data_IF_745063317255
#
_entry.id   IF_745063317255
#
_cell.length_a   1.000
_cell.length_b   1.000
_cell.length_c   1.000
_cell.angle_alpha   90.00
_cell.angle_beta   90.00
_cell.angle_gamma   90.00
#
_symmetry.space_group_name_H-M   'P 1'
#
loop_
_entity.id
_entity.type
_entity.pdbx_description
1 polymer ?
#
# COMPACT_ATOMS: atom_id res chain seq x y z
N UNK A 1 -4.23 -21.48 18.63
CA UNK A 1 -4.33 -19.99 18.30
C UNK A 1 -2.66 -19.29 18.21
N UNK A 2 -2.08 -20.20 18.54
CA UNK A 2 -0.69 -19.72 18.17
C UNK A 2 -0.12 -19.05 16.64
N UNK A 3 -0.38 -20.28 15.97
CA UNK A 3 -0.22 -20.91 14.07
C UNK A 3 -1.26 -19.54 13.72
N UNK A 4 -2.17 -18.92 13.72
CA UNK A 4 -3.10 -18.02 13.60
C UNK A 4 -1.78 -16.31 13.74
N UNK A 5 -2.26 -16.74 15.12
CA UNK A 5 -0.85 -15.44 15.39
C UNK A 5 0.07 -15.18 14.70
N UNK A 6 1.00 -16.25 14.87
CA UNK A 6 2.28 -16.30 13.35
C UNK A 6 1.67 -15.78 12.38
N UNK A 7 0.31 -16.40 11.68
CA UNK A 7 -0.15 -16.14 10.44
C UNK A 7 -0.24 -14.48 10.54
N UNK A 8 -0.73 -13.97 11.19
CA UNK A 8 -0.69 -12.45 11.36
C UNK A 8 0.37 -11.59 11.54
N UNK A 9 1.48 -12.15 12.18
CA UNK A 9 2.88 -10.73 12.33
C UNK A 9 3.57 -11.12 11.02
N UNK A 10 3.42 -12.02 10.65
CA UNK A 10 4.11 -12.10 8.55
C UNK A 10 3.38 -11.40 8.19
N UNK A 11 1.46 -11.48 7.75
CA UNK A 11 1.30 -10.82 7.17
C UNK A 11 1.79 -9.23 7.65
N UNK A 12 1.54 -8.96 8.80
CA UNK A 12 1.83 -7.06 8.80
C UNK A 12 3.25 -6.74 9.02
N UNK A 13 4.34 -7.83 8.73
CA UNK A 13 5.94 -7.54 8.42
C UNK A 13 5.55 -7.01 7.09
N UNK A 14 4.41 -8.62 6.20
CA UNK A 14 4.74 -8.21 4.40
C UNK A 14 3.88 -6.72 4.06
N UNK A 15 2.18 -6.69 5.41
CA UNK A 15 2.20 -4.87 4.81
C UNK A 15 3.50 -3.96 5.00
N UNK A 16 3.81 -3.51 6.02
CA UNK A 16 4.91 -2.84 6.70
C UNK A 16 6.09 -2.64 5.11
N UNK A 17 6.52 -3.58 4.87
CA UNK A 17 7.28 -3.49 3.67
C UNK A 17 6.90 -3.03 2.57
N UNK A 18 5.33 -3.90 2.19
CA UNK A 18 4.82 -2.86 1.19
C UNK A 18 4.19 -1.30 1.12
N UNK A 19 4.27 -0.99 2.31
CA UNK A 19 3.85 0.37 2.67
C UNK A 19 5.25 1.35 2.94
N UNK A 20 6.49 0.85 2.84
CA UNK A 20 7.69 1.74 2.85
C UNK A 20 7.93 1.45 1.56
N UNK A 21 7.72 0.61 0.49
CA UNK A 21 7.88 0.21 -0.97
C UNK A 21 7.02 1.36 -1.55
N UNK A 22 5.72 1.34 -1.34
CA UNK A 22 4.83 2.10 -1.74
C UNK A 22 4.87 3.61 -1.95
N UNK A 23 5.65 4.20 -0.59
CA UNK A 23 6.01 5.79 -0.31
C UNK A 23 7.62 5.65 -0.97
N UNK A 24 8.43 5.13 -1.40
CA UNK A 24 9.64 5.16 -2.15
C UNK A 24 8.90 5.25 -3.76
N UNK A 25 8.09 4.50 -3.96
CA UNK A 25 7.55 4.73 -5.18
C UNK A 25 7.32 5.71 -5.33
N UNK A 26 6.15 6.54 -4.38
CA UNK A 26 5.42 7.65 -4.68
C UNK A 26 6.55 8.64 -4.65
N UNK A 27 7.48 8.72 -3.70
CA UNK A 27 8.59 9.95 -3.47
C UNK A 27 9.01 9.64 -5.45
N UNK A 28 9.44 8.35 -6.32
CA UNK A 28 10.21 8.52 -7.69
C UNK A 28 9.35 9.26 -8.16
N UNK A 29 8.08 8.80 -7.92
CA UNK A 29 7.45 9.31 -9.19
C UNK A 29 7.23 10.61 -9.23
N UNK A 30 7.31 11.15 -8.14
CA UNK A 30 6.96 12.70 -7.56
C UNK A 30 9.16 13.45 -8.56
N UNK A 31 9.47 13.12 -8.10
CA UNK A 31 10.70 13.45 -8.82
C UNK A 31 10.80 13.40 -10.17
N UNK A 32 10.30 12.09 -10.23
CA UNK A 32 10.37 12.21 -11.74
C UNK A 32 9.71 12.74 -12.63
N UNK A 33 8.25 13.15 -12.61
CA UNK A 33 7.11 14.09 -12.42
C UNK A 33 8.14 15.94 -12.69
N UNK A 34 8.79 15.81 -11.80
CA UNK A 34 9.34 17.20 -11.11
C UNK A 34 10.47 17.30 -12.36
N UNK A 35 11.12 16.78 -12.59
CA UNK A 35 12.60 16.61 -13.76
C UNK A 35 12.01 16.45 -14.90
N UNK A 36 10.70 15.93 -15.61
CA UNK A 36 10.35 15.61 -17.00
C UNK A 36 9.51 17.18 -16.98
N UNK A 37 8.92 17.98 -16.15
CA UNK A 37 8.16 19.13 -16.28
C UNK A 37 8.64 19.83 -17.20
N UNK A 38 9.97 20.82 -16.70
CA UNK A 38 10.70 21.64 -17.95
C UNK A 38 11.15 21.32 -19.56
N UNK A 39 10.96 19.86 -19.52
CA UNK A 39 10.94 18.76 -20.73
C UNK A 39 9.95 18.51 -21.52
N UNK A 40 9.18 18.45 -21.05
CA UNK A 40 7.44 18.47 -21.55
C UNK A 40 6.82 19.16 -21.88
N UNK A 41 7.45 20.68 -21.45
CA UNK A 41 7.22 21.83 -21.89
C UNK A 41 7.78 22.81 -23.16
N UNK A 42 8.36 21.18 -23.56
CA UNK A 42 9.46 21.27 -25.47
C UNK A 42 8.74 20.45 -26.19
N UNK A 43 7.95 19.74 -25.24
CA UNK A 43 7.70 18.31 -26.44
C UNK A 43 5.69 18.72 -27.19
N UNK A 44 6.34 18.04 -28.11
CA UNK A 44 4.68 18.78 -29.18
C UNK A 44 4.72 17.01 -29.77
N UNK A 45 2.94 17.27 -29.97
CA UNK A 45 2.31 15.62 -30.36
C UNK A 45 2.47 14.17 -29.39
N UNK A 46 3.20 13.58 -30.20
CA UNK A 46 3.29 12.41 -29.70
C UNK A 46 3.97 12.09 -28.86
N UNK A 47 5.10 12.90 -28.54
CA UNK A 47 6.05 12.54 -27.51
C UNK A 47 5.51 13.24 -25.90
N UNK A 48 4.42 14.50 -26.04
CA UNK A 48 3.43 14.69 -24.97
C UNK A 48 2.38 13.98 -24.75
N UNK A 49 2.03 13.52 -25.68
CA UNK A 49 0.63 12.47 -25.47
C UNK A 49 1.36 11.10 -24.63
N UNK A 50 2.23 9.92 -25.37
CA UNK A 50 2.72 9.03 -24.71
C UNK A 50 3.01 9.37 -23.39
N UNK A 51 3.95 10.67 -22.77
CA UNK A 51 4.45 10.94 -21.48
C UNK A 51 2.86 10.84 -20.59
N UNK A 52 1.83 11.47 -21.27
CA UNK A 52 0.81 11.43 -20.66
C UNK A 52 -0.30 10.30 -20.35
N UNK A 53 0.18 9.65 -21.07
CA UNK A 53 -0.27 7.97 -20.77
C UNK A 53 0.72 7.33 -20.09
N UNK A 54 2.00 7.45 -19.94
CA UNK A 54 2.54 6.76 -18.90
C UNK A 54 2.12 7.54 -17.43
N UNK A 55 2.07 8.51 -17.81
CA UNK A 55 1.74 9.39 -16.55
C UNK A 55 0.36 9.01 -16.09
N UNK A 56 -0.30 9.07 -16.36
CA UNK A 56 -1.82 8.28 -16.01
C UNK A 56 -1.75 6.64 -15.27
N UNK A 57 -0.76 5.81 -16.27
CA UNK A 57 -0.61 4.41 -15.70
C UNK A 57 0.27 4.72 -14.64
N UNK A 58 1.04 5.17 -14.15
CA UNK A 58 2.14 4.97 -13.04
C UNK A 58 1.11 5.60 -11.53
N UNK A 59 0.26 6.64 -12.40
CA UNK A 59 -0.58 7.21 -10.89
C UNK A 59 -1.79 6.21 -10.82
N UNK A 60 -2.38 5.50 -11.70
CA UNK A 60 -3.45 4.74 -11.24
C UNK A 60 -2.99 3.46 -10.63
N UNK A 61 -1.55 3.19 -10.86
CA UNK A 61 -1.07 2.03 -10.36
C UNK A 61 -0.38 2.48 -9.22
N UNK A 62 0.06 3.78 -8.40
CA UNK A 62 0.44 3.76 -7.29
C UNK A 62 -0.84 4.10 -6.55
N UNK A 63 -2.09 4.34 -6.99
CA UNK A 63 -3.39 4.26 -6.49
C UNK A 63 -3.52 3.37 -5.68
N UNK A 64 -3.40 2.44 -6.57
CA UNK A 64 -4.04 0.92 -6.37
C UNK A 64 -3.18 0.04 -6.03
N UNK A 65 -2.00 0.53 -5.60
CA UNK A 65 -0.66 -0.52 -4.22
C UNK A 65 -1.96 0.36 -2.97
N UNK A 66 -1.43 1.70 -2.93
CA UNK A 66 -2.42 2.31 -1.81
C UNK A 66 -3.22 2.21 -1.11
N UNK A 67 -4.09 1.32 -2.01
CA UNK A 67 -5.48 1.20 -1.84
C UNK A 67 -5.37 -0.44 -1.21
N UNK A 68 -4.37 -1.13 -2.08
CA UNK A 68 -4.46 -2.40 -1.68
C UNK A 68 -4.08 -2.47 -0.35
N UNK A 69 -2.54 -1.92 0.21
CA UNK A 69 -2.08 -1.64 1.16
C UNK A 69 -2.87 -0.83 2.60
N UNK A 70 -4.38 -0.43 2.29
CA UNK A 70 -5.50 -0.10 2.98
C UNK A 70 -6.32 -1.12 3.23
N UNK A 71 -6.61 -1.59 2.14
CA UNK A 71 -7.42 -2.92 2.29
C UNK A 71 -6.27 -3.79 3.50
N UNK A 72 -5.05 -4.38 3.41
CA UNK A 72 -4.03 -5.24 4.13
C UNK A 72 -4.68 -4.85 5.58
N UNK A 73 -4.57 -3.54 5.35
CA UNK A 73 -4.05 -3.20 7.04
C UNK A 73 -5.53 -3.10 7.95
N UNK A 74 -6.58 -2.74 7.06
CA UNK A 74 -7.65 -2.95 7.56
C UNK A 74 -8.06 -4.30 8.24
N UNK A 75 -7.84 -5.50 7.28
CA UNK A 75 -7.94 -6.87 7.57
C UNK A 75 -6.87 -7.36 8.08
N UNK A 76 -5.66 -6.49 8.97
CA UNK A 76 -4.89 -7.39 9.90
C UNK A 76 -5.56 -6.81 11.31
N UNK A 77 -5.98 -5.56 11.28
CA UNK A 77 -6.46 -4.87 12.20
C UNK A 77 -7.90 -5.83 12.78
N UNK A 78 -8.78 -6.02 11.59
CA UNK A 78 -10.20 -6.87 12.29
C UNK A 78 -9.93 -8.15 12.69
N UNK A 79 -9.03 -9.11 12.08
CA UNK A 79 -8.51 -10.13 12.54
C UNK A 79 -7.59 -10.27 13.98
N UNK A 80 -7.08 -9.13 14.24
CA UNK A 80 -6.40 -8.93 15.87
C UNK A 80 -7.38 -8.70 16.44
N UNK A 81 -8.61 -7.52 16.26
CA UNK A 81 -9.81 -7.41 17.11
C UNK A 81 -10.05 -8.46 17.08
N UNK A 82 -11.15 -9.78 16.20
CA UNK A 82 -11.52 -11.12 16.50
C UNK A 82 -10.45 -11.31 17.52
N UNK A 83 -9.50 -11.86 17.52
CA UNK A 83 -8.92 -12.38 17.83
C UNK A 83 -8.46 -11.78 19.73
N UNK A 84 -8.20 -10.80 19.75
CA UNK A 84 -8.16 -9.96 21.42
C UNK A 84 -9.71 -10.43 21.96
N UNK A 85 -11.03 -10.52 21.62
CA UNK A 85 -12.36 -10.54 21.72
C UNK A 85 -12.52 -12.45 22.12
N UNK A 86 -11.86 -12.90 21.54
CA UNK A 86 -11.87 -14.52 21.57
C UNK A 86 -10.77 -15.00 22.43
N UNK A 87 -9.87 -14.62 22.65
CA UNK A 87 -8.61 -14.36 23.84
C UNK A 87 -9.82 -14.06 24.70
N UNK A 88 -10.21 -13.06 25.18
CA UNK A 88 -10.77 -12.51 26.18
C UNK A 88 -11.79 -13.17 26.72
N UNK A 89 -12.99 -13.70 26.19
CA UNK A 89 -14.25 -14.80 26.07
C UNK A 89 -13.53 -16.51 26.98
N UNK A 90 -12.38 -16.35 25.72
CA UNK A 90 -11.83 -17.87 26.47
C UNK A 90 -11.29 -17.14 28.32
N UNK A 91 -10.30 -16.32 28.15
CA UNK A 91 -10.06 -16.44 29.51
C UNK A 91 -11.13 -15.88 30.70
N UNK A 92 -12.50 -15.15 30.52
CA UNK A 92 -13.68 -15.41 31.49
C UNK A 92 -13.67 -16.77 31.36
N UNK A 93 -13.70 -17.77 30.66
CA UNK A 93 -14.35 -18.90 30.80
C UNK A 93 -13.29 -19.60 31.46
N UNK A 94 -12.46 -19.28 32.50
CA UNK A 94 -11.74 -19.93 33.21
C UNK A 94 -11.92 -19.10 34.83
N UNK A 95 -12.68 -17.95 34.74
CA UNK A 95 -12.51 -17.25 35.73
C UNK A 95 -13.67 -18.14 36.69
#
# INVERSE_FOLDING_TARGET
>A
MEKIKYGFGEIEAAASDIQSTSGRINSLLEDLKAHIRPMAAAWEGESAQAYNEAQQQWDSSAAELNTILSTISNTVRQGNDRMSEVNRMAAASWS
#
